data_IF_657575061135
#
_entry.id   IF_657575061135
#
_cell.length_a   1.000
_cell.length_b   1.000
_cell.length_c   1.000
_cell.angle_alpha   90.00
_cell.angle_beta   90.00
_cell.angle_gamma   90.00
#
_symmetry.space_group_name_H-M   'P 1'
#
loop_
_entity.id
_entity.type
_entity.pdbx_description
1 polymer ?
#
# COMPACT_ATOMS: atom_id res chain seq x y z
N UNK A 1 -10.93 -33.77 28.61
CA UNK A 1 -9.43 -33.87 28.19
C UNK A 1 -9.23 -34.04 27.52
N UNK A 2 -8.84 -33.33 26.51
CA UNK A 2 -8.26 -33.42 24.51
C UNK A 2 -6.64 -32.58 24.95
N UNK A 3 -6.00 -33.59 24.94
CA UNK A 3 -4.51 -32.67 24.64
C UNK A 3 -4.33 -31.37 23.78
N UNK A 4 -3.65 -30.93 24.12
CA UNK A 4 -3.23 -29.64 23.24
C UNK A 4 -2.13 -29.57 21.85
N UNK A 5 -2.64 -29.21 21.00
CA UNK A 5 -2.32 -29.36 19.74
C UNK A 5 -0.73 -29.27 19.65
N UNK A 6 -0.07 -30.21 19.28
CA UNK A 6 1.57 -29.80 19.77
C UNK A 6 2.32 -28.61 18.57
N UNK A 7 2.80 -27.74 18.79
CA UNK A 7 3.26 -26.58 17.90
C UNK A 7 4.02 -27.49 17.38
N UNK A 8 4.28 -27.48 16.15
CA UNK A 8 5.09 -28.30 15.37
C UNK A 8 7.07 -27.00 14.95
N UNK A 9 7.63 -27.82 15.91
CA UNK A 9 9.08 -27.25 16.22
C UNK A 9 9.60 -27.51 15.10
N UNK A 10 10.17 -25.95 14.41
CA UNK A 10 11.33 -26.09 13.02
C UNK A 10 12.02 -26.93 13.16
N UNK A 11 12.44 -27.89 12.48
CA UNK A 11 13.67 -28.85 12.65
C UNK A 11 14.73 -27.80 12.98
N UNK A 12 15.45 -28.64 13.85
CA UNK A 12 17.23 -27.87 13.88
C UNK A 12 17.94 -27.83 12.80
N UNK A 13 17.95 -28.48 12.11
CA UNK A 13 18.42 -28.39 10.49
C UNK A 13 17.94 -27.48 9.57
N UNK A 14 16.79 -26.94 9.59
CA UNK A 14 15.98 -25.91 9.03
C UNK A 14 16.50 -24.79 9.40
N UNK A 15 16.46 -24.77 11.08
CA UNK A 15 16.91 -23.12 11.68
C UNK A 15 18.57 -23.15 11.10
N UNK A 16 19.62 -24.48 11.56
CA UNK A 16 20.71 -24.46 10.70
C UNK A 16 21.03 -24.02 9.19
N UNK A 17 20.43 -24.49 8.49
CA UNK A 17 20.62 -23.99 7.00
C UNK A 17 20.10 -22.60 6.90
N UNK A 18 19.16 -22.09 7.74
CA UNK A 18 18.44 -20.69 7.70
C UNK A 18 20.02 -19.92 8.10
N UNK A 19 20.49 -20.31 9.35
CA UNK A 19 21.38 -19.66 9.53
C UNK A 19 23.05 -19.54 9.05
N UNK A 20 23.22 -21.13 8.76
CA UNK A 20 24.11 -20.92 7.16
C UNK A 20 24.03 -20.87 5.76
N UNK A 21 22.81 -20.16 5.68
CA UNK A 21 22.50 -19.74 4.24
C UNK A 21 22.60 -18.40 4.43
N UNK A 22 23.19 -17.92 5.27
CA UNK A 22 23.60 -16.62 5.05
C UNK A 22 25.47 -16.55 5.46
N UNK A 23 25.78 -17.55 5.41
CA UNK A 23 27.30 -17.85 5.38
C UNK A 23 27.59 -18.05 3.51
N UNK A 24 26.89 -17.92 2.55
CA UNK A 24 27.12 -17.50 1.15
C UNK A 24 27.53 -15.97 1.18
N UNK A 25 28.94 -16.31 0.81
CA UNK A 25 29.64 -14.64 0.04
C UNK A 25 28.62 -13.87 -0.32
N UNK A 26 28.57 -13.00 0.53
CA UNK A 26 27.84 -11.62 0.43
C UNK A 26 28.47 -10.56 0.27
N UNK A 27 28.83 -10.11 -0.96
CA UNK A 27 29.66 -8.83 -0.91
C UNK A 27 28.75 -7.55 -0.81
N UNK A 28 29.57 -6.70 0.10
CA UNK A 28 28.79 -5.45 0.84
C UNK A 28 29.23 -4.50 0.37
N UNK A 29 28.20 -3.80 -0.19
CA UNK A 29 28.50 -2.39 -1.58
C UNK A 29 28.37 -1.61 -1.02
N UNK A 30 28.89 -0.01 -1.25
CA UNK A 30 28.62 1.13 -0.45
C UNK A 30 28.47 1.99 -1.95
N UNK A 31 27.33 1.62 -2.99
CA UNK A 31 26.22 1.94 -4.18
C UNK A 31 26.36 3.37 -4.58
N UNK A 32 28.11 4.20 -4.93
CA UNK A 32 27.32 5.56 -5.14
C UNK A 32 27.47 5.88 -6.08
N UNK A 33 27.69 4.99 -7.74
CA UNK A 33 27.88 4.95 -9.08
C UNK A 33 26.55 3.49 -9.21
N UNK A 34 26.38 3.68 -10.44
CA UNK A 34 25.49 2.10 -11.23
C UNK A 34 26.53 1.28 -10.79
N UNK A 35 26.01 0.32 -10.23
CA UNK A 35 26.31 -0.87 -9.99
C UNK A 35 25.41 -2.46 -11.10
N UNK A 36 26.14 -2.90 -11.18
CA UNK A 36 25.72 -4.10 -12.05
C UNK A 36 25.73 -5.22 -11.32
N UNK A 37 24.22 -5.89 -11.16
CA UNK A 37 24.25 -6.89 -10.37
C UNK A 37 25.21 -8.21 -10.57
N UNK A 38 25.30 -8.99 -10.13
CA UNK A 38 26.22 -10.50 -10.33
C UNK A 38 25.14 -11.29 -9.67
N UNK A 39 25.62 -12.83 -10.15
CA UNK A 39 24.92 -14.10 -9.70
C UNK A 39 25.66 -14.43 -8.41
N UNK A 40 25.85 -13.25 -7.43
CA UNK A 40 26.42 -13.59 -5.82
C UNK A 40 25.34 -12.75 -5.34
N UNK A 41 24.97 -12.83 -3.56
CA UNK A 41 24.47 -11.91 -3.08
C UNK A 41 25.28 -10.80 -3.08
N UNK A 42 24.76 -9.49 -2.90
CA UNK A 42 25.07 -8.08 -2.93
C UNK A 42 24.07 -7.68 -1.77
N UNK A 43 24.88 -7.12 -0.95
CA UNK A 43 24.61 -6.48 0.40
C UNK A 43 24.91 -5.05 -0.03
N UNK A 44 23.66 -4.09 -0.31
CA UNK A 44 24.02 -2.73 -0.32
C UNK A 44 23.53 -1.89 0.86
N UNK A 45 24.29 -1.42 1.56
CA UNK A 45 24.03 -0.11 2.65
C UNK A 45 23.57 0.79 2.34
N UNK A 46 21.92 0.81 2.46
CA UNK A 46 21.11 1.75 2.41
C UNK A 46 20.89 2.78 3.09
N UNK A 47 21.68 4.07 3.32
CA UNK A 47 22.15 5.40 3.70
C UNK A 47 20.69 5.92 3.83
N UNK A 48 19.25 5.28 3.98
CA UNK A 48 17.74 5.77 3.44
C UNK A 48 17.44 6.62 2.30
N UNK A 49 18.58 6.23 1.14
CA UNK A 49 18.16 6.58 -0.06
C UNK A 49 17.61 6.07 -0.51
N UNK A 50 16.94 6.19 -1.51
CA UNK A 50 16.00 5.34 -2.55
C UNK A 50 17.45 4.81 -4.06
N UNK A 51 16.66 4.10 -4.49
CA UNK A 51 17.80 3.76 -5.92
C UNK A 51 16.19 3.30 -6.91
N UNK A 52 17.21 3.50 -8.23
CA UNK A 52 16.53 2.93 -9.41
C UNK A 52 17.26 1.22 -9.74
N UNK A 53 16.34 0.39 -10.00
CA UNK A 53 16.50 -0.66 -10.68
C UNK A 53 16.51 -0.81 -11.96
N UNK A 54 17.38 -1.44 -12.76
CA UNK A 54 17.51 -0.86 -14.35
C UNK A 54 17.21 -2.84 -14.78
N UNK A 55 16.12 -3.21 -15.40
CA UNK A 55 16.02 -4.62 -15.66
C UNK A 55 16.49 -4.92 -17.35
N UNK A 56 17.47 -5.92 -17.28
CA UNK A 56 17.97 -5.87 -18.69
C UNK A 56 17.08 -6.51 -19.42
N UNK A 57 16.67 -7.12 -20.95
CA UNK A 57 17.30 -6.17 -21.69
C UNK A 57 16.10 -5.19 -22.28
N UNK A 58 15.19 -4.52 -21.62
CA UNK A 58 14.42 -3.65 -22.12
C UNK A 58 14.65 -2.25 -20.84
N UNK A 59 15.42 -2.46 -20.00
CA UNK A 59 15.98 -1.30 -19.40
C UNK A 59 14.80 -0.41 -18.54
N UNK A 60 13.82 -1.63 -18.01
CA UNK A 60 12.85 -1.39 -17.34
C UNK A 60 13.23 -0.72 -16.00
N UNK A 61 12.77 0.56 -15.52
CA UNK A 61 13.36 1.28 -14.46
C UNK A 61 12.08 1.06 -13.45
N UNK A 62 12.45 0.70 -12.33
CA UNK A 62 11.99 0.36 -11.10
C UNK A 62 12.73 1.47 -10.25
N UNK A 63 11.80 1.84 -9.23
CA UNK A 63 12.41 2.67 -7.92
C UNK A 63 11.69 1.79 -6.69
N UNK A 64 12.99 2.01 -5.76
CA UNK A 64 12.31 1.09 -4.92
C UNK A 64 13.13 2.30 -3.31
N UNK A 65 12.23 2.86 -2.67
CA UNK A 65 11.97 3.97 -1.72
C UNK A 65 12.09 3.32 -0.18
N UNK A 66 12.92 4.60 0.69
CA UNK A 66 12.47 3.76 1.91
C UNK A 66 10.92 4.40 2.29
N UNK A 67 10.46 3.47 3.28
CA UNK A 67 9.39 3.96 3.55
C UNK A 67 8.63 5.12 4.59
N UNK A 68 8.42 6.22 3.76
CA UNK A 68 8.55 7.18 5.15
C UNK A 68 7.95 7.20 6.23
N UNK A 69 7.94 7.14 7.45
CA UNK A 69 7.74 7.07 8.64
C UNK A 69 6.60 8.55 8.58
N UNK A 70 5.19 8.57 9.58
CA UNK A 70 4.67 10.11 9.17
C UNK A 70 4.59 10.70 10.60
N UNK A 71 5.55 10.07 11.69
CA UNK A 71 5.35 9.92 13.27
C UNK A 71 6.45 11.41 12.85
N UNK A 72 5.79 12.35 13.76
CA UNK A 72 6.21 13.51 14.40
C UNK A 72 7.12 13.42 15.05
N UNK A 73 7.31 12.27 16.40
CA UNK A 73 8.37 12.01 17.26
C UNK A 73 9.78 11.51 16.73
N UNK A 74 9.57 10.81 15.59
CA UNK A 74 10.51 10.02 15.13
C UNK A 74 10.67 10.56 13.57
N UNK A 75 11.21 11.90 13.64
CA UNK A 75 11.94 12.45 12.42
C UNK A 75 12.97 11.22 11.64
N UNK A 76 13.55 10.36 12.92
CA UNK A 76 14.63 8.96 12.57
C UNK A 76 14.49 8.31 12.20
N UNK A 77 13.52 7.74 12.97
CA UNK A 77 13.05 5.89 12.72
C UNK A 77 12.64 5.68 10.89
N UNK A 78 13.77 5.04 10.39
CA UNK A 78 14.02 4.41 9.57
C UNK A 78 12.81 3.18 9.57
N UNK A 79 11.70 3.40 9.16
CA UNK A 79 10.59 2.37 9.15
C UNK A 79 11.41 0.85 8.57
N UNK A 80 12.49 0.35 8.59
CA UNK A 80 13.53 -0.14 7.74
C UNK A 80 12.74 -0.92 6.96
N UNK A 81 11.41 -0.23 6.15
CA UNK A 81 10.61 -1.07 4.91
C UNK A 81 10.99 -0.21 3.67
N UNK A 82 10.42 -0.98 2.80
CA UNK A 82 10.72 -0.51 1.47
C UNK A 82 9.54 -0.12 0.59
N UNK A 83 9.46 0.61 -0.43
CA UNK A 83 8.49 0.71 -1.67
C UNK A 83 8.75 0.42 -2.72
N UNK A 84 8.81 -0.53 -3.20
CA UNK A 84 9.17 -0.85 -4.86
C UNK A 84 7.91 -0.49 -6.32
N UNK A 85 8.14 0.19 -6.72
CA UNK A 85 7.37 0.55 -7.92
C UNK A 85 7.63 0.62 -9.09
N UNK A 86 7.08 1.03 -10.07
CA UNK A 86 6.94 1.56 -11.79
C UNK A 86 6.83 3.18 -11.51
N UNK A 87 7.97 3.84 -11.74
CA UNK A 87 7.89 5.29 -11.53
C UNK A 87 7.22 5.87 -12.59
N UNK A 88 7.31 5.10 -14.17
CA UNK A 88 6.49 5.81 -14.86
C UNK A 88 4.93 5.89 -14.52
N UNK A 89 4.27 5.29 -13.68
CA UNK A 89 3.01 5.23 -13.46
C UNK A 89 2.75 5.31 -12.04
N UNK A 90 3.43 5.27 -10.87
CA UNK A 90 3.39 5.61 -9.56
C UNK A 90 2.64 6.87 -9.37
N UNK A 91 3.37 8.30 -10.34
CA UNK A 91 2.90 9.22 -9.55
C UNK A 91 1.96 9.81 -10.97
N UNK A 92 1.66 9.04 -11.61
CA UNK A 92 0.55 9.44 -13.05
C UNK A 92 -0.71 8.59 -13.05
N UNK A 93 -1.22 7.63 -12.48
CA UNK A 93 -2.24 6.92 -12.10
C UNK A 93 -2.41 5.80 -11.30
N UNK A 94 -3.17 4.85 -11.54
CA UNK A 94 -3.56 3.66 -10.54
C UNK A 94 -2.90 2.73 -10.88
N UNK A 95 -1.93 2.50 -9.82
CA UNK A 95 -1.06 1.65 -10.15
C UNK A 95 -0.80 0.29 -8.50
N UNK A 96 -0.50 -0.59 -8.97
CA UNK A 96 0.21 -1.08 -7.71
C UNK A 96 1.94 -1.28 -7.04
N UNK A 97 2.21 -1.57 -6.60
CA UNK A 97 3.77 -1.66 -5.65
C UNK A 97 3.71 -2.46 -4.99
N UNK A 98 4.50 -2.54 -4.22
CA UNK A 98 5.61 -4.10 -3.22
C UNK A 98 5.82 -3.51 -2.16
N UNK A 99 5.27 -3.64 -0.49
CA UNK A 99 6.00 -3.16 0.53
C UNK A 99 7.01 -3.99 0.82
N UNK A 100 8.16 -3.72 1.48
CA UNK A 100 9.32 -5.04 1.28
C UNK A 100 9.45 -4.77 3.24
N UNK A 101 8.90 -5.36 3.67
CA UNK A 101 9.16 -5.09 5.37
C UNK A 101 10.08 -5.67 5.87
N UNK A 102 11.10 -5.78 6.80
CA UNK A 102 11.82 -6.62 7.43
C UNK A 102 11.84 -8.09 7.34
N UNK A 103 12.75 -8.81 6.88
CA UNK A 103 12.39 -10.01 6.43
C UNK A 103 11.82 -10.67 5.23
N UNK A 104 11.34 -9.83 4.52
CA UNK A 104 10.64 -9.94 3.49
C UNK A 104 11.51 -10.03 2.31
N UNK A 105 11.02 -10.68 0.98
CA UNK A 105 11.84 -11.06 -0.07
C UNK A 105 10.59 -11.51 -1.22
N UNK A 106 11.30 -10.09 -2.23
CA UNK A 106 10.68 -10.78 -3.61
C UNK A 106 11.50 -11.51 -4.66
N UNK A 107 10.92 -11.62 -5.61
CA UNK A 107 11.61 -12.33 -6.93
C UNK A 107 11.11 -11.96 -7.70
N UNK A 108 11.80 -11.09 -8.34
CA UNK A 108 11.08 -10.40 -10.14
C UNK A 108 11.00 -10.96 -11.29
N UNK A 109 10.36 -11.21 -11.79
CA UNK A 109 10.27 -11.89 -13.45
C UNK A 109 9.51 -12.16 -14.15
N UNK A 110 8.85 -12.53 -15.55
CA UNK A 110 8.05 -11.75 -16.55
C UNK A 110 6.91 -13.11 -16.36
N UNK A 111 7.00 -14.01 -15.52
CA UNK A 111 5.92 -14.90 -15.38
C UNK A 111 5.04 -14.48 -14.48
N UNK A 112 5.44 -13.71 -13.28
CA UNK A 112 4.29 -13.35 -12.58
C UNK A 112 3.32 -12.35 -12.89
N UNK A 113 1.87 -12.72 -12.55
CA UNK A 113 1.04 -11.92 -13.52
C UNK A 113 0.62 -10.74 -12.97
N UNK A 114 0.67 -10.74 -10.94
CA UNK A 114 0.62 -9.44 -10.52
C UNK A 114 1.92 -8.33 -10.61
N UNK A 115 3.15 -9.26 -10.65
CA UNK A 115 4.04 -8.00 -10.67
C UNK A 115 4.13 -7.68 -12.16
N UNK A 116 3.46 -7.78 -13.40
CA UNK A 116 3.29 -7.43 -14.51
C UNK A 116 2.22 -6.10 -14.62
N UNK A 117 1.70 -6.52 -13.61
CA UNK A 117 0.17 -5.36 -13.67
C UNK A 117 0.65 -4.24 -12.72
N UNK A 118 1.17 -4.47 -11.85
CA UNK A 118 1.24 -3.39 -10.80
C UNK A 118 3.29 -2.80 -11.02
N UNK A 119 4.17 -3.48 -11.32
CA UNK A 119 5.24 -3.25 -11.85
C UNK A 119 5.46 -2.95 -13.22
N UNK A 120 4.73 -3.20 -14.10
CA UNK A 120 4.87 -3.19 -15.56
C UNK A 120 5.74 -3.83 -16.17
N UNK A 121 6.35 -4.76 -15.33
CA UNK A 121 7.26 -5.82 -15.84
C UNK A 121 6.96 -6.34 -17.08
N UNK A 122 7.97 -6.67 -18.35
CA UNK A 122 7.44 -7.29 -19.83
C UNK A 122 7.61 -8.90 -19.27
N UNK A 123 6.70 -9.53 -19.99
CA UNK A 123 6.45 -10.77 -19.93
C UNK A 123 8.04 -11.62 -20.40
N UNK A 124 8.36 -10.87 -21.45
CA UNK A 124 9.48 -11.83 -22.10
C UNK A 124 10.88 -11.70 -21.44
N UNK A 125 10.82 -11.20 -20.33
CA UNK A 125 11.51 -11.46 -18.95
C UNK A 125 11.42 -12.64 -18.27
N UNK A 126 13.26 -13.10 -18.07
CA UNK A 126 12.94 -14.58 -17.46
C UNK A 126 12.18 -14.41 -16.26
N UNK A 127 11.31 -15.93 -16.28
CA UNK A 127 10.46 -16.17 -14.99
C UNK A 127 10.81 -15.75 -13.73
N UNK A 128 12.18 -16.09 -13.30
CA UNK A 128 12.89 -15.45 -12.30
C UNK A 128 14.09 -14.57 -12.92
N UNK A 129 14.11 -13.21 -12.10
CA UNK A 129 15.01 -12.53 -12.64
C UNK A 129 16.26 -12.07 -11.75
N UNK A 130 15.32 -11.28 -10.70
CA UNK A 130 15.79 -10.59 -9.75
C UNK A 130 15.63 -11.01 -8.43
N UNK A 131 16.17 -11.51 -7.10
CA UNK A 131 15.73 -11.44 -6.02
C UNK A 131 15.83 -10.26 -5.42
N UNK A 132 14.87 -9.87 -4.65
CA UNK A 132 15.48 -8.32 -3.48
C UNK A 132 15.34 -8.93 -1.68
N UNK A 133 15.42 -8.59 -1.13
CA UNK A 133 15.29 -8.98 0.21
C UNK A 133 15.68 -8.13 0.95
N UNK A 134 15.04 -7.95 2.34
CA UNK A 134 15.12 -6.79 3.35
C UNK A 134 15.68 -7.58 4.01
N UNK A 135 17.14 -7.03 4.60
CA UNK A 135 17.76 -7.68 5.99
C UNK A 135 17.30 -7.03 6.74
N UNK A 136 16.80 -6.89 7.99
CA UNK A 136 16.98 -5.78 8.77
C UNK A 136 16.76 -4.32 8.72
N UNK A 137 16.29 -3.85 7.53
CA UNK A 137 16.83 -2.56 6.75
C UNK A 137 17.96 -2.43 5.53
N UNK A 138 18.65 -3.63 5.21
CA UNK A 138 19.60 -3.59 4.65
C UNK A 138 18.93 -4.38 3.24
N UNK A 139 18.94 -3.57 2.18
CA UNK A 139 18.64 -4.60 0.75
C UNK A 139 19.60 -5.81 0.39
N UNK A 140 19.17 -6.89 0.28
CA UNK A 140 20.40 -8.18 -0.55
C UNK A 140 19.62 -8.01 -2.07
N UNK A 141 20.43 -8.09 -2.92
CA UNK A 141 20.33 -8.06 -4.72
C UNK A 141 20.86 -9.30 -4.68
N UNK A 142 20.17 -10.05 -5.89
CA UNK A 142 21.01 -11.23 -6.16
C UNK A 142 19.87 -11.62 -7.79
N UNK A 143 21.03 -11.41 -8.69
CA UNK A 143 20.63 -12.06 -10.19
C UNK A 143 20.29 -13.54 -9.94
N UNK A 144 19.46 -14.01 -10.78
CA UNK A 144 19.00 -15.62 -10.82
C UNK A 144 18.88 -15.71 -12.42
N UNK A 145 19.91 -14.82 -13.01
CA UNK A 145 20.05 -15.68 -14.47
C UNK A 145 21.41 -15.41 -14.48
N UNK A 146 22.57 -16.47 -15.25
CA UNK A 146 23.58 -16.59 -15.41
C UNK A 146 24.43 -15.36 -16.34
N UNK A 147 23.86 -14.36 -16.80
CA UNK A 147 24.35 -13.31 -17.98
C UNK A 147 23.97 -12.50 -17.08
N UNK A 148 23.90 -11.83 -15.89
CA UNK A 148 23.43 -10.68 -15.33
C UNK A 148 23.76 -9.05 -15.95
N UNK A 149 22.77 -8.47 -15.92
CA UNK A 149 23.35 -7.54 -17.05
C UNK A 149 22.09 -6.23 -16.37
N UNK A 150 21.44 -6.33 -15.75
CA UNK A 150 20.56 -5.66 -14.74
C UNK A 150 21.32 -4.67 -13.52
N UNK A 151 21.04 -3.49 -13.61
CA UNK A 151 22.04 -2.35 -12.35
C UNK A 151 20.94 -2.45 -11.75
N UNK A 152 21.71 -1.77 -10.48
CA UNK A 152 21.51 -0.58 -9.36
C UNK A 152 21.94 0.85 -9.01
N UNK A 153 21.28 1.57 -9.46
CA UNK A 153 22.11 3.06 -9.01
C UNK A 153 21.33 3.81 -7.96
N UNK A 154 22.36 4.64 -7.12
CA UNK A 154 21.32 5.77 -6.43
C UNK A 154 20.51 6.68 -7.01
N UNK A 155 19.67 7.16 -6.26
CA UNK A 155 19.04 8.40 -6.66
C UNK A 155 19.08 9.74 -5.98
N UNK A 156 20.15 9.77 -6.31
CA UNK A 156 21.17 11.10 -5.67
C UNK A 156 20.62 12.86 -5.63
N UNK A 157 20.00 12.91 -6.44
CA UNK A 157 19.27 14.51 -6.90
C UNK A 157 18.53 14.70 -5.76
N UNK A 158 18.19 15.74 -5.21
CA UNK A 158 17.83 15.89 -3.86
C UNK A 158 16.13 16.00 -4.36
N UNK A 159 15.49 16.27 -5.48
CA UNK A 159 14.74 16.33 -5.84
C UNK A 159 13.77 14.91 -6.07
N UNK A 160 14.46 13.73 -6.53
CA UNK A 160 14.46 12.53 -6.82
C UNK A 160 14.19 12.25 -5.54
N UNK A 161 15.54 12.19 -4.17
CA UNK A 161 15.77 11.24 -2.77
C UNK A 161 14.28 12.12 -2.16
N UNK A 162 13.54 12.73 -2.40
CA UNK A 162 12.44 13.18 -1.10
C UNK A 162 11.18 13.35 -2.02
N UNK A 163 11.65 12.83 -3.37
CA UNK A 163 10.06 12.63 -3.96
C UNK A 163 9.09 11.99 -3.54
N UNK A 164 9.25 10.55 -3.54
CA UNK A 164 7.92 10.11 -2.29
C UNK A 164 7.61 10.63 -0.86
N UNK A 165 8.98 11.05 -0.60
CA UNK A 165 8.26 11.89 0.82
C UNK A 165 7.30 13.15 0.82
N UNK A 166 7.78 13.99 -0.51
CA UNK A 166 6.82 14.95 -0.80
C UNK A 166 5.59 15.18 -0.92
N UNK A 167 5.26 14.09 -2.32
CA UNK A 167 4.29 13.39 -2.60
C UNK A 167 3.26 13.20 -1.42
N UNK A 168 3.78 12.29 -1.03
CA UNK A 168 2.86 11.75 0.30
C UNK A 168 2.30 13.08 1.15
N UNK A 169 3.50 13.87 1.12
CA UNK A 169 3.19 15.10 2.38
C UNK A 169 2.05 16.01 1.60
N UNK A 170 2.21 16.01 0.21
CA UNK A 170 1.31 16.65 -0.85
C UNK A 170 -0.05 16.20 -0.75
N UNK A 171 -0.32 14.82 -0.38
CA UNK A 171 -1.64 14.20 -0.35
C UNK A 171 -2.21 14.52 0.90
N UNK A 172 -1.60 13.99 2.24
CA UNK A 172 -1.74 14.22 3.39
C UNK A 172 -2.73 16.01 3.44
N UNK A 173 -1.80 17.06 2.99
CA UNK A 173 -2.42 18.46 3.13
C UNK A 173 -3.69 18.38 2.23
N UNK A 174 -3.44 17.44 0.97
CA UNK A 174 -5.17 17.54 0.27
C UNK A 174 -6.07 16.95 0.81
N UNK A 175 -5.63 15.67 1.47
CA UNK A 175 -6.82 14.93 2.24
C UNK A 175 -7.36 15.80 3.54
N UNK A 176 -6.52 16.45 3.82
CA UNK A 176 -7.07 17.83 5.15
C UNK A 176 -8.20 18.77 4.98
N UNK A 177 -7.82 19.14 3.55
CA UNK A 177 -8.96 20.13 2.78
C UNK A 177 -9.99 19.34 2.75
N UNK A 178 -9.94 18.13 2.11
CA UNK A 178 -11.37 17.38 1.57
C UNK A 178 -11.61 17.11 2.53
N UNK A 179 -11.26 16.65 4.20
CA UNK A 179 -12.02 16.59 5.46
C UNK A 179 -12.16 18.25 6.61
N UNK A 180 -12.34 18.80 5.39
CA UNK A 180 -12.52 20.61 5.85
C UNK A 180 -11.80 20.70 7.66
N UNK A 181 -10.77 20.34 7.57
CA UNK A 181 -9.83 20.66 9.29
C UNK A 181 -9.69 19.50 9.45
N UNK A 182 -8.59 19.34 11.11
CA UNK A 182 -8.01 18.45 11.69
C UNK A 182 -8.85 17.18 11.45
N UNK A 183 -8.10 15.99 11.85
CA UNK A 183 -8.17 14.51 11.64
C UNK A 183 -9.28 14.11 12.97
N UNK A 184 -9.90 14.64 13.74
CA UNK A 184 -10.56 14.56 14.79
C UNK A 184 -12.24 14.42 14.56
N UNK A 185 -13.13 13.74 15.87
CA UNK A 185 -14.19 13.26 15.86
C UNK A 185 -14.97 14.51 15.57
N UNK A 186 -16.18 15.11 14.72
CA UNK A 186 -16.87 15.57 14.73
C UNK A 186 -17.85 15.84 16.03
N UNK A 187 -18.05 16.71 16.49
CA UNK A 187 -19.19 17.62 17.10
C UNK A 187 -20.67 16.80 17.37
N UNK A 188 -21.05 15.81 17.78
CA UNK A 188 -22.76 15.68 17.67
C UNK A 188 -23.63 16.10 16.15
N UNK A 189 -23.47 17.76 16.51
CA UNK A 189 -24.18 18.41 15.72
C UNK A 189 -23.51 18.11 14.29
N UNK A 190 -22.27 18.36 14.17
CA UNK A 190 -21.60 18.30 12.87
C UNK A 190 -22.40 17.06 12.24
N UNK A 191 -21.92 16.05 13.04
CA UNK A 191 -21.83 14.42 12.56
C UNK A 191 -23.54 14.17 12.29
N UNK A 192 -24.42 14.26 12.75
CA UNK A 192 -26.02 14.28 12.08
C UNK A 192 -26.29 15.42 11.35
N UNK A 193 -25.14 16.82 11.04
CA UNK A 193 -25.33 17.27 9.94
C UNK A 193 -24.72 16.28 8.47
N UNK A 194 -23.75 16.04 8.72
CA UNK A 194 -23.15 15.31 7.69
C UNK A 194 -24.11 14.18 7.42
N UNK A 195 -24.25 13.26 8.47
CA UNK A 195 -25.19 11.89 8.05
C UNK A 195 -26.54 12.31 7.65
N UNK A 196 -27.25 13.43 7.38
CA UNK A 196 -28.21 13.59 6.73
C UNK A 196 -27.73 14.18 5.31
N UNK A 197 -27.03 14.85 5.31
CA UNK A 197 -26.21 15.37 3.52
C UNK A 197 -25.97 13.73 3.01
N UNK A 198 -24.89 13.22 3.37
CA UNK A 198 -25.20 11.56 3.32
C UNK A 198 -26.36 10.94 2.43
N UNK A 199 -27.16 10.98 3.79
CA UNK A 199 -28.16 10.43 3.38
C UNK A 199 -29.09 10.57 2.12
N UNK A 200 -28.95 11.85 1.97
CA UNK A 200 -29.45 12.45 0.73
C UNK A 200 -28.66 11.96 -0.30
N UNK A 201 -27.50 11.64 -0.81
CA UNK A 201 -26.66 11.39 -1.86
C UNK A 201 -27.11 9.62 -1.82
N UNK A 202 -27.19 8.91 -0.84
CA UNK A 202 -27.57 7.74 -1.09
C UNK A 202 -28.96 7.11 -1.16
N UNK A 203 -30.10 7.91 -1.11
CA UNK A 203 -31.47 8.12 -1.90
C UNK A 203 -31.42 7.75 -3.13
N UNK A 204 -30.21 8.53 -3.76
CA UNK A 204 -30.04 8.47 -5.39
C UNK A 204 -28.58 8.36 -6.05
N UNK A 205 -28.13 7.73 -5.03
CA UNK A 205 -26.25 7.06 -5.40
C UNK A 205 -26.30 6.12 -6.57
N UNK A 206 -25.02 6.80 -7.36
CA UNK A 206 -24.93 6.48 -8.90
C UNK A 206 -24.61 5.04 -8.95
N UNK A 207 -24.59 4.05 -9.83
CA UNK A 207 -24.62 2.74 -9.89
C UNK A 207 -25.07 1.85 -8.41
N UNK A 208 -25.94 2.05 -8.28
CA UNK A 208 -27.07 1.18 -7.28
C UNK A 208 -28.17 0.90 -8.45
N UNK A 209 -28.33 -0.27 -8.92
CA UNK A 209 -29.20 -0.67 -9.32
C UNK A 209 -30.44 -0.48 -8.21
N UNK A 210 -31.65 -0.08 -8.44
CA UNK A 210 -32.67 -0.11 -7.73
C UNK A 210 -33.75 -1.65 -7.61
N UNK A 211 -34.32 -1.72 -6.41
CA UNK A 211 -35.17 -2.84 -5.76
C UNK A 211 -36.50 -3.12 -6.61
N UNK A 212 -37.29 -3.80 -6.20
CA UNK A 212 -38.36 -3.88 -6.62
C UNK A 212 -39.02 -2.84 -6.25
N UNK A 213 -39.06 -1.77 -4.79
CA UNK A 213 -39.86 -1.34 -4.55
C UNK A 213 -38.99 0.30 -5.12
N UNK A 214 -38.13 0.80 -5.82
CA UNK A 214 -37.47 1.39 -6.09
C UNK A 214 -36.37 2.39 -5.70
N UNK A 215 -35.95 1.56 -4.72
CA UNK A 215 -34.75 2.38 -4.04
C UNK A 215 -33.83 1.38 -4.00
N UNK A 216 -32.23 1.90 -3.75
CA UNK A 216 -31.05 1.66 -4.42
C UNK A 216 -30.68 0.31 -3.34
N UNK A 217 -31.01 -0.59 -4.30
CA UNK A 217 -30.22 -2.23 -3.17
C UNK A 217 -28.76 -1.96 -2.97
N UNK A 218 -28.85 -3.15 -2.37
CA UNK A 218 -26.94 -3.35 -1.53
C UNK A 218 -26.09 -3.37 -2.63
N UNK A 219 -26.09 -3.47 -4.08
CA UNK A 219 -25.23 -3.93 -4.98
C UNK A 219 -24.46 -2.75 -5.78
N UNK A 220 -23.47 -2.54 -5.81
CA UNK A 220 -22.68 -1.67 -6.94
C UNK A 220 -22.15 -2.02 -7.68
N UNK A 221 -22.81 -1.64 -8.83
CA UNK A 221 -22.21 -2.32 -10.36
C UNK A 221 -21.93 -0.93 -11.25
N UNK A 222 -20.15 -0.91 -10.98
CA UNK A 222 -19.35 0.27 -11.52
C UNK A 222 -19.27 -0.79 -13.02
N UNK A 223 -18.69 0.47 -14.49
CA UNK A 223 -18.52 0.48 -15.24
C UNK A 223 -16.98 -0.33 -15.64
N UNK A 224 -16.74 -1.42 -16.35
CA UNK A 224 -15.91 -1.98 -16.99
C UNK A 224 -14.33 -0.99 -17.54
N UNK A 225 -14.40 0.35 -17.36
CA UNK A 225 -13.43 1.10 -18.18
C UNK A 225 -12.00 2.01 -17.43
N UNK A 226 -12.52 1.78 -15.99
CA UNK A 226 -11.93 2.62 -15.08
C UNK A 226 -11.50 1.54 -13.84
N UNK A 227 -9.95 1.49 -13.23
CA UNK A 227 -9.77 1.29 -12.18
C UNK A 227 -11.12 1.10 -11.11
N UNK A 228 -10.74 -0.09 -10.20
CA UNK A 228 -11.40 -0.11 -8.92
C UNK A 228 -10.34 -0.72 -7.86
N UNK A 229 -10.22 0.75 -6.65
CA UNK A 229 -9.39 0.70 -5.79
C UNK A 229 -10.94 -0.32 -4.64
N UNK A 230 -10.00 -1.91 -4.22
CA UNK A 230 -11.05 -2.46 -2.62
C UNK A 230 -10.27 -2.06 -1.89
N UNK A 231 -10.76 -2.17 -0.39
CA UNK A 231 -10.23 -1.84 0.69
C UNK A 231 -11.15 -2.66 1.46
N UNK A 232 -10.60 -3.27 1.83
CA UNK A 232 -11.29 -4.48 3.11
C UNK A 232 -11.43 -3.55 4.48
N UNK A 233 -11.24 -4.61 5.79
CA UNK A 233 -11.62 -3.87 6.73
C UNK A 233 -11.15 -3.11 7.18
N UNK A 234 -11.58 -2.36 8.13
CA UNK A 234 -10.51 -1.08 8.96
C UNK A 234 -10.27 -0.89 10.31
N UNK A 235 -11.15 -1.92 11.09
CA UNK A 235 -11.66 -2.05 12.44
C UNK A 235 -11.19 -0.73 12.57
N UNK A 236 -11.68 0.60 12.66
CA UNK A 236 -11.29 1.67 13.30
C UNK A 236 -9.98 2.07 12.86
N UNK A 237 -9.39 1.67 12.46
CA UNK A 237 -7.74 2.06 12.18
C UNK A 237 -7.70 3.44 10.69
N UNK A 238 -7.97 4.55 11.52
CA UNK A 238 -7.71 5.61 10.38
C UNK A 238 -6.76 6.26 9.80
N UNK A 239 -5.41 5.51 10.25
CA UNK A 239 -4.30 5.52 9.52
C UNK A 239 -4.03 4.89 8.20
N UNK A 240 -5.13 3.31 8.47
CA UNK A 240 -4.79 2.82 7.34
C UNK A 240 -5.73 3.61 6.03
N UNK A 241 -6.70 3.83 6.39
CA UNK A 241 -7.20 4.99 5.03
C UNK A 241 -6.86 5.91 4.80
N UNK A 242 -5.88 6.99 5.75
CA UNK A 242 -5.10 7.66 5.29
C UNK A 242 -3.92 7.47 4.44
N UNK A 243 -3.21 5.80 5.09
CA UNK A 243 -2.42 5.44 4.16
C UNK A 243 -2.85 5.18 2.69
N UNK A 244 -3.71 4.69 2.32
CA UNK A 244 -4.43 4.64 1.21
C UNK A 244 -4.59 5.66 0.43
N UNK A 245 -5.18 6.31 1.13
CA UNK A 245 -5.73 7.70 0.21
C UNK A 245 -4.41 8.62 0.27
N UNK A 246 -3.00 8.52 0.95
CA UNK A 246 -1.95 8.92 0.31
C UNK A 246 -0.81 8.60 -0.27
N UNK A 247 -1.61 7.17 -1.04
CA UNK A 247 -0.84 6.63 -1.70
C UNK A 247 -0.75 6.47 -3.34
N UNK A 248 0.20 6.60 -4.27
CA UNK A 248 0.36 6.51 -5.81
C UNK A 248 -0.62 7.62 -6.17
N UNK A 249 -1.40 8.00 -7.19
CA UNK A 249 -2.64 8.79 -7.81
C UNK A 249 -3.84 8.65 -7.72
N UNK A 250 -4.08 7.62 -6.32
CA UNK A 250 -5.19 7.42 -6.25
C UNK A 250 -6.03 8.50 -5.84
N UNK A 251 -5.89 9.45 -4.60
CA UNK A 251 -6.62 10.67 -4.34
C UNK A 251 -7.03 11.00 -5.68
N UNK A 252 -5.76 11.93 -7.27
CA UNK A 252 -6.18 12.07 -8.37
C UNK A 252 -7.33 11.84 -9.23
N UNK A 253 -6.84 10.52 -8.76
CA UNK A 253 -7.93 9.54 -9.85
C UNK A 253 -9.41 9.72 -9.35
N UNK A 254 -9.74 9.84 -8.05
CA UNK A 254 -11.05 9.90 -7.12
C UNK A 254 -11.49 11.43 -7.91
N UNK A 255 -10.56 12.68 -7.33
CA UNK A 255 -10.77 13.95 -8.37
C UNK A 255 -11.33 13.92 -9.78
N UNK A 256 -10.92 13.48 -10.32
CA UNK A 256 -10.62 13.19 -12.08
C UNK A 256 -11.78 12.17 -12.07
N UNK A 257 -12.02 11.34 -11.61
CA UNK A 257 -13.47 10.66 -11.66
C UNK A 257 -12.77 9.61 -12.56
N UNK A 258 -11.83 9.58 -12.94
CA UNK A 258 -11.16 7.82 -13.47
C UNK A 258 -10.68 6.74 -12.98
N UNK A 259 -10.64 6.81 -11.87
CA UNK A 259 -11.41 5.60 -10.55
C UNK A 259 -12.37 5.40 -9.52
N UNK A 260 -12.72 4.02 -9.33
CA UNK A 260 -13.31 3.92 -8.00
C UNK A 260 -12.49 3.93 -6.83
N UNK A 261 -13.26 3.91 -5.70
CA UNK A 261 -12.73 3.47 -4.40
C UNK A 261 -13.89 2.76 -3.36
N UNK A 262 -13.90 1.45 -3.41
CA UNK A 262 -14.72 0.51 -2.60
C UNK A 262 -14.06 0.25 -1.05
N UNK A 263 -15.10 0.37 -0.49
CA UNK A 263 -14.82 -0.34 1.28
C UNK A 263 -15.94 -0.98 1.09
N UNK A 264 -15.24 -2.55 1.80
CA UNK A 264 -16.05 -3.45 1.70
C UNK A 264 -16.72 -4.05 3.00
N UNK A 265 -17.10 -2.53 3.57
CA UNK A 265 -17.26 -2.96 5.11
C UNK A 265 -16.53 -3.11 5.95
N UNK A 266 -17.29 -3.85 7.35
CA UNK A 266 -15.95 -3.19 8.88
C UNK A 266 -15.36 -2.43 8.95
N UNK A 267 -15.81 -1.14 8.91
CA UNK A 267 -14.53 -0.08 9.13
C UNK A 267 -14.77 0.31 10.45
N UNK A 268 -15.51 -0.13 11.04
CA UNK A 268 -15.79 0.12 12.75
C UNK A 268 -15.70 -1.07 13.77
N UNK A 269 -15.83 -0.30 14.99
CA UNK A 269 -14.87 -1.52 15.83
C UNK A 269 -13.89 -1.85 16.01
N UNK A 270 -12.92 -1.40 16.38
CA UNK A 270 -11.51 -2.05 16.75
C UNK A 270 -11.01 -3.66 17.16
N UNK A 271 -10.08 -4.25 16.80
CA UNK A 271 -9.92 -5.38 17.13
C UNK A 271 -9.39 -5.28 18.92
N UNK A 272 -9.96 -6.52 19.02
CA UNK A 272 -9.10 -7.15 20.95
C UNK A 272 -10.15 -6.53 22.03
N UNK A 273 -9.51 -7.66 22.91
CA UNK A 273 -10.92 -7.81 23.97
C UNK A 273 -11.28 -6.41 24.98
N UNK A 274 -10.44 -5.60 24.93
CA UNK A 274 -10.87 -4.06 25.41
C UNK A 274 -11.51 -3.10 25.36
N UNK A 275 -11.53 -3.33 23.49
CA UNK A 275 -11.79 -2.32 22.70
C UNK A 275 -13.04 -2.18 22.00
N UNK A 276 -13.81 -3.04 22.67
CA UNK A 276 -15.37 -3.27 22.36
C UNK A 276 -16.24 -2.02 22.54
N UNK A 277 -15.64 -1.17 24.08
CA UNK A 277 -16.56 0.23 24.82
C UNK A 277 -15.53 1.14 23.93
N UNK A 278 -14.70 1.16 23.19
CA UNK A 278 -13.92 2.46 22.53
C UNK A 278 -14.51 2.96 21.13
N UNK A 279 -15.03 3.91 21.20
CA UNK A 279 -15.86 4.12 20.23
C UNK A 279 -15.76 5.33 19.37
N UNK A 280 -14.66 6.35 20.15
CA UNK A 280 -14.22 7.85 19.23
C UNK A 280 -13.17 7.02 17.90
N UNK A 281 -12.84 5.95 18.00
CA UNK A 281 -12.12 5.75 17.03
C UNK A 281 -13.00 5.33 15.82
N UNK A 282 -13.83 4.63 16.27
CA UNK A 282 -15.12 4.11 15.46
C UNK A 282 -16.15 5.38 14.86
N UNK A 283 -16.04 6.73 15.86
CA UNK A 283 -17.00 7.73 15.28
C UNK A 283 -15.70 8.68 14.20
N UNK A 284 -14.31 8.58 14.59
CA UNK A 284 -13.85 9.25 13.69
C UNK A 284 -13.51 8.30 12.23
N UNK A 285 -13.27 7.22 12.13
CA UNK A 285 -13.53 6.72 11.03
C UNK A 285 -15.16 6.91 10.28
N UNK A 286 -15.86 6.79 10.22
CA UNK A 286 -17.18 6.99 10.15
C UNK A 286 -17.51 8.20 9.49
N UNK A 287 -16.74 9.37 10.25
CA UNK A 287 -16.72 10.56 9.85
C UNK A 287 -15.88 11.04 8.78
N UNK A 288 -14.69 10.35 8.69
CA UNK A 288 -14.11 10.47 7.49
C UNK A 288 -14.29 10.10 6.29
N UNK A 289 -15.48 8.40 6.77
CA UNK A 289 -16.08 7.55 5.56
C UNK A 289 -17.11 8.53 4.77
N UNK A 290 -17.72 9.90 5.51
CA UNK A 290 -18.95 10.46 5.33
C UNK A 290 -18.67 11.41 4.36
N UNK A 291 -17.54 12.01 4.99
CA UNK A 291 -16.82 13.37 4.50
C UNK A 291 -16.41 12.61 3.22
N UNK A 292 -15.73 11.89 2.69
CA UNK A 292 -15.30 10.95 1.70
C UNK A 292 -16.25 11.04 0.57
N UNK A 293 -17.89 10.58 1.04
CA UNK A 293 -18.94 10.07 0.27
C UNK A 293 -19.14 11.46 0.13
N UNK A 294 -19.23 12.20 0.79
CA UNK A 294 -19.88 13.98 0.01
C UNK A 294 -19.12 14.61 -0.87
N UNK A 295 -17.45 14.38 -0.91
CA UNK A 295 -16.69 14.82 -1.64
C UNK A 295 -16.62 13.92 -2.78
N UNK A 296 -16.99 12.74 -3.00
CA UNK A 296 -16.79 11.87 -3.84
C UNK A 296 -17.77 10.82 -4.20
N UNK A 297 -19.15 11.19 -4.57
CA UNK A 297 -20.83 11.01 -4.53
C UNK A 297 -20.71 9.77 -5.61
N UNK A 298 -20.12 9.92 -6.93
CA UNK A 298 -19.67 9.30 -7.56
C UNK A 298 -18.93 7.97 -8.03
N UNK A 299 -17.54 8.02 -6.94
CA UNK A 299 -16.61 7.47 -7.17
C UNK A 299 -16.06 6.77 -6.07
N UNK A 300 -16.78 7.52 -4.94
CA UNK A 300 -16.67 6.55 -3.38
C UNK A 300 -17.88 5.78 -3.42
N UNK A 301 -17.29 4.26 -3.03
CA UNK A 301 -18.80 3.86 -2.25
C UNK A 301 -18.21 2.70 -1.03
N UNK A 302 -19.00 2.81 -0.02
CA UNK A 302 -18.91 1.97 1.38
C UNK A 302 -20.10 0.62 1.00
N UNK A 303 -19.84 -0.38 1.07
CA UNK A 303 -20.45 -1.63 0.69
C UNK A 303 -20.89 -2.01 3.09
N UNK A 304 -21.71 -2.07 3.34
CA UNK A 304 -22.29 -2.62 4.79
C UNK A 304 -21.42 -4.11 5.23
N UNK A 305 -20.73 -4.17 5.75
CA UNK A 305 -19.85 -5.28 6.77
C UNK A 305 -21.01 -5.79 7.68
N UNK A 306 -20.72 -6.98 8.67
CA UNK A 306 -21.59 -7.39 9.17
C UNK A 306 -21.17 -7.02 10.84
N UNK A 307 -20.42 -5.86 10.68
CA UNK A 307 -19.46 -5.02 12.03
C UNK A 307 -20.50 -3.59 11.84
N UNK A 308 -20.86 -3.37 10.46
CA UNK A 308 -21.76 -1.86 10.48
C UNK A 308 -23.36 -2.36 11.06
N UNK A 309 -23.52 -3.45 11.93
CA UNK A 309 -25.08 -3.27 12.17
C UNK A 309 -25.04 -3.53 13.67
N UNK A 310 -26.85 -2.90 14.64
CA UNK A 310 -26.89 -2.92 15.57
C UNK A 310 -27.26 -4.69 15.52
N UNK A 311 -27.50 -5.82 14.91
CA UNK A 311 -28.22 -7.00 15.03
C UNK A 311 -26.96 -8.13 15.33
#
# INVERSE_FOLDING_TARGET
MTPLNSKEKKSLLKVLRSAFSDMVDCEVVDVKEAYRLTTKKVKVQIKEQPFQINLYPDGKPLHIYPEPTLDENDKQASSKSFILFDPERYYSGVSGFYRLNAGDKIILGGKDLEQRAFLNIPKELPARKLSIANDDGELVFKSLVNNPQSCIAPLLKDKKVNQLFNWRLNKLARIREIFGGPIEPLSNHAALTLIREVNRILAAEAHRPLNAQGEPGGLVHLPDDSPVIILGDLHAKPDNLLTVLSQNSYLEALEAQSAYLVIIGDAVHPEGEVALDEMESSMLIMDLILKLKLSFPSQFFYLRGNHDSFS
#
